data_IF_481301191000
#
_entry.id   IF_481301191000
#
_cell.length_a   1.000
_cell.length_b   1.000
_cell.length_c   1.000
_cell.angle_alpha   90.00
_cell.angle_beta   90.00
_cell.angle_gamma   90.00
#
_symmetry.space_group_name_H-M   'P 1'
#
loop_
_entity.id
_entity.type
_entity.pdbx_description
1 polymer ?
#
# COMPACT_ATOMS: atom_id res chain seq x y z
N UNK A 1 -28.49 -0.08 6.00
CA UNK A 1 -28.32 -0.20 4.72
C UNK A 1 -28.54 -1.27 4.04
N UNK A 2 -29.68 -1.30 3.23
CA UNK A 2 -29.53 -2.80 2.75
C UNK A 2 -28.90 -3.08 2.01
N UNK A 3 -28.43 -4.77 1.93
CA UNK A 3 -27.65 -5.22 1.31
C UNK A 3 -27.04 -4.92 0.19
N UNK A 4 -28.03 -4.69 -1.29
CA UNK A 4 -27.89 -4.43 -1.93
C UNK A 4 -27.53 -3.00 -2.49
N UNK A 5 -28.06 -1.86 -1.62
CA UNK A 5 -27.19 -0.32 -1.43
C UNK A 5 -25.96 -0.60 -0.80
N UNK A 6 -25.12 -1.15 -0.29
CA UNK A 6 -24.32 -1.57 0.34
C UNK A 6 -23.57 -2.34 -0.63
N UNK A 7 -23.72 -2.89 -1.13
CA UNK A 7 -23.26 -4.02 -3.15
C UNK A 7 -22.86 -3.07 -4.17
N UNK A 8 -24.08 -2.01 -4.14
CA UNK A 8 -23.79 -0.71 -5.05
C UNK A 8 -22.97 0.14 -4.75
N UNK A 9 -22.46 0.59 -4.00
CA UNK A 9 -21.65 1.15 -3.00
C UNK A 9 -20.32 0.92 -3.31
N UNK A 10 -19.86 -0.59 -2.83
CA UNK A 10 -19.16 -1.67 -3.00
C UNK A 10 -18.45 -1.57 -4.40
N UNK A 11 -19.36 -1.87 -5.39
CA UNK A 11 -19.21 -1.72 -7.18
C UNK A 11 -18.78 -0.56 -7.62
N UNK A 12 -19.70 0.39 -7.15
CA UNK A 12 -18.73 1.71 -7.61
C UNK A 12 -17.73 2.40 -7.20
N UNK A 13 -17.06 1.81 -5.98
CA UNK A 13 -15.82 2.49 -5.93
C UNK A 13 -14.13 1.14 -6.06
N UNK A 14 -14.78 0.82 -6.66
CA UNK A 14 -13.23 0.20 -7.23
C UNK A 14 -12.25 -0.32 -6.05
N UNK A 15 -12.52 -0.68 -4.79
CA UNK A 15 -10.86 0.00 -4.35
C UNK A 15 -10.40 -1.52 -3.84
N UNK A 16 -9.04 -0.92 -4.01
CA UNK A 16 -7.85 -2.22 -4.33
C UNK A 16 -6.56 -1.74 -3.51
N UNK A 17 -7.17 -1.53 -1.69
CA UNK A 17 -6.03 -0.70 -0.96
C UNK A 17 -5.67 -1.85 0.01
N UNK A 18 -4.68 -2.47 0.13
CA UNK A 18 -3.91 -3.42 1.33
C UNK A 18 -3.06 -2.48 2.20
N UNK A 19 -2.98 -2.33 3.55
CA UNK A 19 -2.62 -1.67 4.38
C UNK A 19 -2.95 -2.03 6.15
N UNK A 20 -2.02 -2.34 6.83
CA UNK A 20 -2.85 -2.27 8.57
C UNK A 20 -3.24 -3.50 8.82
N UNK A 21 -2.33 -4.44 8.01
CA UNK A 21 -2.93 -6.05 8.16
C UNK A 21 -4.70 -6.08 8.13
N UNK A 22 -5.15 -5.47 7.48
CA UNK A 22 -6.67 -4.55 7.33
C UNK A 22 -7.57 -5.62 6.76
N UNK A 23 -7.31 -5.91 5.67
CA UNK A 23 -8.13 -6.34 4.41
C UNK A 23 -8.49 -7.96 4.90
N UNK A 24 -8.12 -9.05 5.28
CA UNK A 24 -8.66 -9.89 6.08
C UNK A 24 -9.65 -9.85 7.47
N UNK A 25 -9.28 -8.49 8.22
CA UNK A 25 -9.76 -8.53 9.25
C UNK A 25 -11.14 -7.87 9.11
N UNK A 26 -11.10 -6.77 8.59
CA UNK A 26 -12.11 -5.55 8.31
C UNK A 26 -13.40 -6.04 7.33
N UNK A 27 -12.78 -6.83 6.14
CA UNK A 27 -13.65 -6.98 4.89
C UNK A 27 -13.89 -8.52 4.44
N UNK A 28 -12.39 -9.06 4.27
CA UNK A 28 -12.30 -10.07 3.53
C UNK A 28 -12.95 -11.63 4.24
N UNK A 29 -12.85 -11.35 5.45
CA UNK A 29 -12.85 -13.14 5.80
C UNK A 29 -14.22 -13.00 5.96
N UNK A 30 -15.63 -12.34 6.63
CA UNK A 30 -16.83 -12.75 6.00
C UNK A 30 -17.17 -12.98 4.41
N UNK A 31 -17.09 -11.72 3.46
CA UNK A 31 -16.80 -11.57 2.49
C UNK A 31 -16.41 -13.37 1.51
N UNK A 32 -15.37 -13.06 1.92
CA UNK A 32 -14.99 -14.16 1.03
C UNK A 32 -15.46 -16.09 1.10
N UNK A 33 -15.86 -15.84 2.64
CA UNK A 33 -16.59 -17.02 2.73
C UNK A 33 -17.36 -17.16 2.20
N UNK A 34 -18.18 -15.93 2.35
CA UNK A 34 -19.95 -15.65 1.74
C UNK A 34 -19.98 -15.86 0.29
N UNK A 35 -18.98 -15.78 -0.55
CA UNK A 35 -19.05 -15.76 -2.10
C UNK A 35 -18.25 -17.41 -2.39
N UNK A 36 -17.07 -17.66 -1.53
CA UNK A 36 -16.81 -19.23 -1.65
C UNK A 36 -18.29 -20.02 -1.18
N UNK A 37 -19.14 -19.88 -0.09
CA UNK A 37 -20.28 -20.68 -0.41
C UNK A 37 -21.24 -20.98 -1.25
N UNK A 38 -21.64 -19.79 -1.83
CA UNK A 38 -22.62 -18.84 -2.81
C UNK A 38 -21.94 -19.97 -3.85
N UNK A 39 -20.90 -19.80 -4.14
CA UNK A 39 -20.06 -20.49 -5.69
C UNK A 39 -20.16 -21.58 -5.53
N UNK A 40 -19.71 -22.66 -4.27
CA UNK A 40 -20.27 -23.78 -4.37
C UNK A 40 -21.73 -24.29 -4.31
N UNK A 41 -22.73 -23.68 -4.19
CA UNK A 41 -23.61 -23.65 -4.23
C UNK A 41 -23.87 -24.14 -5.66
N UNK A 42 -24.18 -22.86 -6.52
CA UNK A 42 -24.13 -22.76 -7.80
C UNK A 42 -23.54 -24.12 -8.96
N UNK A 43 -22.19 -24.32 -8.41
CA UNK A 43 -21.46 -25.78 -8.45
C UNK A 43 -22.07 -27.00 -8.46
N UNK A 44 -22.50 -27.04 -7.23
CA UNK A 44 -23.42 -27.92 -7.01
C UNK A 44 -24.81 -28.42 -7.51
N UNK A 45 -25.43 -27.10 -7.60
CA UNK A 45 -26.78 -27.23 -8.70
C UNK A 45 -26.55 -27.38 -9.83
N UNK A 46 -25.82 -27.03 -10.17
CA UNK A 46 -24.76 -27.06 -12.05
C UNK A 46 -25.22 -28.73 -12.01
N UNK A 47 -24.44 -28.99 -11.20
CA UNK A 47 -23.93 -30.56 -11.59
C UNK A 47 -24.84 -31.60 -11.00
N UNK A 48 -25.85 -31.38 -10.46
CA UNK A 48 -26.71 -32.00 -9.89
C UNK A 48 -27.95 -32.14 -11.40
N UNK A 49 -28.01 -30.51 -11.84
CA UNK A 49 -28.79 -31.01 -13.27
C UNK A 49 -27.96 -31.76 -14.64
N UNK A 50 -26.92 -31.48 -14.11
CA UNK A 50 -25.57 -32.34 -15.12
C UNK A 50 -26.30 -33.94 -14.87
N UNK A 51 -26.00 -34.43 -13.60
CA UNK A 51 -25.86 -36.04 -13.42
C UNK A 51 -27.02 -36.61 -13.24
N UNK A 52 -28.55 -35.68 -13.36
CA UNK A 52 -29.59 -36.35 -13.03
C UNK A 52 -29.90 -36.64 -11.48
N UNK A 53 -29.30 -36.02 -10.53
CA UNK A 53 -29.29 -36.33 -9.08
C UNK A 53 -29.25 -35.61 -7.74
N UNK A 54 -29.96 -36.05 -6.94
CA UNK A 54 -30.38 -35.02 -6.03
C UNK A 54 -28.86 -34.22 -5.29
N UNK A 55 -28.75 -32.75 -5.24
CA UNK A 55 -27.96 -32.02 -5.04
C UNK A 55 -27.00 -32.35 -3.25
N UNK A 56 -28.24 -32.84 -2.62
CA UNK A 56 -28.04 -33.60 -1.49
C UNK A 56 -26.55 -34.68 -1.58
N UNK A 57 -27.03 -35.36 -2.57
CA UNK A 57 -25.77 -36.22 -2.60
C UNK A 57 -24.06 -35.81 -3.35
N UNK A 58 -24.16 -34.82 -3.88
CA UNK A 58 -23.30 -34.28 -4.31
C UNK A 58 -22.33 -33.61 -2.70
N UNK A 59 -21.04 -33.97 -3.25
CA UNK A 59 -20.06 -32.90 -2.06
C UNK A 59 -18.79 -32.60 -3.14
N UNK A 60 -18.41 -31.82 -2.71
CA UNK A 60 -16.68 -30.83 -3.60
C UNK A 60 -15.57 -31.54 -2.86
N UNK A 61 -14.71 -31.36 -3.69
CA UNK A 61 -13.21 -31.66 -3.08
C UNK A 61 -12.38 -31.73 -4.17
N UNK A 62 -10.98 -31.28 -4.37
CA UNK A 62 -10.02 -30.64 -4.89
C UNK A 62 -10.77 -30.21 -6.46
N UNK A 63 -11.16 -29.44 -6.32
CA UNK A 63 -11.70 -28.55 -7.19
C UNK A 63 -12.52 -29.67 -8.52
N UNK A 64 -13.38 -30.77 -8.03
CA UNK A 64 -14.61 -31.25 -8.46
C UNK A 64 -15.80 -30.91 -7.70
N UNK A 65 -16.82 -31.31 -8.27
CA UNK A 65 -18.26 -31.82 -7.35
C UNK A 65 -18.26 -33.20 -8.19
N UNK A 66 -18.92 -34.05 -6.73
CA UNK A 66 -18.70 -35.61 -6.81
C UNK A 66 -19.63 -35.93 -5.86
N UNK A 67 -20.51 -36.72 -6.91
CA UNK A 67 -21.55 -38.03 -6.39
C UNK A 67 -20.80 -39.31 -6.62
N UNK A 68 -20.76 -39.52 -4.88
CA UNK A 68 -20.27 -40.92 -4.61
C UNK A 68 -20.83 -41.96 -4.81
N UNK A 69 -22.32 -42.01 -4.49
CA UNK A 69 -22.80 -43.34 -5.20
C UNK A 69 -22.57 -44.04 -6.76
N UNK A 70 -22.56 -43.56 -7.56
CA UNK A 70 -22.30 -43.76 -8.61
C UNK A 70 -20.91 -43.41 -8.91
N UNK A 71 -19.99 -42.91 -8.53
CA UNK A 71 -18.56 -42.47 -8.78
C UNK A 71 -18.15 -41.35 -9.91
N UNK A 72 -19.19 -41.08 -10.57
CA UNK A 72 -19.14 -39.74 -11.18
C UNK A 72 -18.77 -38.44 -10.61
N UNK A 73 -17.96 -37.81 -11.44
CA UNK A 73 -17.80 -36.35 -10.96
C UNK A 73 -17.26 -35.04 -11.84
N UNK A 74 -17.68 -34.12 -11.36
CA UNK A 74 -17.51 -33.00 -12.47
C UNK A 74 -16.52 -31.41 -12.48
N UNK A 75 -15.60 -31.51 -13.10
CA UNK A 75 -14.32 -30.29 -12.56
C UNK A 75 -14.96 -28.85 -12.62
N UNK A 76 -14.48 -27.94 -11.81
CA UNK A 76 -15.41 -27.20 -11.57
C UNK A 76 -15.53 -26.21 -12.25
N UNK A 77 -14.02 -26.16 -13.27
CA UNK A 77 -14.10 -25.28 -14.70
C UNK A 77 -15.13 -25.72 -15.91
N UNK A 78 -15.52 -27.00 -15.79
CA UNK A 78 -16.62 -27.46 -16.45
C UNK A 78 -18.10 -27.07 -16.63
N UNK A 79 -18.25 -26.44 -15.37
CA UNK A 79 -19.87 -26.03 -14.24
C UNK A 79 -19.70 -24.70 -15.01
N UNK A 80 -18.74 -23.83 -14.58
CA UNK A 80 -18.40 -22.12 -14.46
C UNK A 80 -19.26 -21.66 -15.08
N UNK A 81 -19.45 -21.56 -16.18
CA UNK A 81 -20.38 -20.51 -17.29
C UNK A 81 -21.57 -20.54 -17.07
N UNK A 82 -21.94 -22.53 -16.82
CA UNK A 82 -23.51 -22.35 -16.59
C UNK A 82 -23.77 -21.95 -15.01
N UNK A 83 -22.81 -22.24 -14.12
CA UNK A 83 -23.46 -21.91 -12.53
C UNK A 83 -22.86 -20.44 -11.85
N UNK A 84 -22.17 -19.73 -13.35
CA UNK A 84 -22.75 -17.94 -13.45
C UNK A 84 -23.46 -17.74 -13.32
N UNK A 85 -24.60 -18.37 -13.55
CA UNK A 85 -26.22 -17.62 -14.35
C UNK A 85 -26.70 -17.67 -12.88
N UNK A 86 -26.23 -18.49 -12.20
CA UNK A 86 -27.44 -18.47 -10.41
C UNK A 86 -27.17 -17.38 -9.47
N UNK A 87 -28.32 -16.46 -9.62
CA UNK A 87 -27.90 -15.74 -8.28
C UNK A 87 -28.59 -16.23 -7.02
N UNK A 88 -27.67 -16.40 -5.70
CA UNK A 88 -28.37 -16.55 -4.46
C UNK A 88 -28.70 -15.16 -3.94
N UNK A 89 -29.65 -15.63 -2.98
CA UNK A 89 -29.84 -14.78 -1.82
C UNK A 89 -28.54 -14.57 -0.90
N UNK A 90 -28.63 -13.43 0.34
CA UNK A 90 -27.41 -13.50 0.57
C UNK A 90 -27.66 -14.55 1.88
N UNK A 91 -28.60 -15.78 2.43
CA UNK A 91 -28.49 -16.59 3.59
C UNK A 91 -27.92 -17.70 3.06
N UNK A 92 -26.54 -17.76 2.31
CA UNK A 92 -25.76 -18.58 2.18
C UNK A 92 -25.21 -19.06 2.95
N UNK A 93 -25.45 -20.85 3.78
CA UNK A 93 -24.76 -21.67 5.01
C UNK A 93 -23.02 -21.61 5.06
N UNK A 94 -22.62 -21.01 5.86
CA UNK A 94 -21.19 -20.91 6.26
C UNK A 94 -20.53 -22.48 6.75
N UNK A 95 -19.36 -23.03 6.23
CA UNK A 95 -18.76 -23.87 7.11
C UNK A 95 -18.34 -23.49 8.50
N UNK A 96 -18.27 -24.52 9.07
CA UNK A 96 -18.28 -24.11 10.88
C UNK A 96 -16.55 -23.80 11.00
N UNK A 97 -15.70 -23.61 11.68
CA UNK A 97 -13.95 -23.95 12.14
C UNK A 97 -13.95 -25.27 11.93
N UNK A 98 -14.33 -26.08 12.38
CA UNK A 98 -13.95 -27.56 12.52
C UNK A 98 -14.15 -28.09 11.00
N UNK A 99 -14.93 -27.59 10.18
CA UNK A 99 -14.58 -27.69 8.53
C UNK A 99 -13.66 -27.36 7.46
N UNK A 100 -13.22 -26.33 8.30
CA UNK A 100 -12.39 -25.50 7.30
C UNK A 100 -11.03 -26.26 7.06
N UNK A 101 -10.61 -26.73 5.93
CA UNK A 101 -9.24 -27.16 5.00
C UNK A 101 -8.14 -26.51 5.41
N UNK A 102 -8.32 -24.70 5.16
CA UNK A 102 -6.94 -23.98 4.98
C UNK A 102 -6.75 -23.23 5.81
N UNK A 103 -8.01 -22.29 5.90
CA UNK A 103 -8.34 -21.61 7.34
C UNK A 103 -7.53 -21.83 8.63
N UNK A 104 -6.79 -21.53 9.58
CA UNK A 104 -6.20 -21.36 10.75
C UNK A 104 -4.91 -22.49 10.43
N UNK A 105 -4.76 -23.35 9.32
CA UNK A 105 -3.51 -24.33 8.78
C UNK A 105 -2.57 -23.47 8.13
N UNK A 106 -1.22 -23.79 8.47
CA UNK A 106 -0.08 -23.70 7.99
C UNK A 106 -0.11 -24.29 6.72
N UNK A 107 -0.08 -23.47 5.67
CA UNK A 107 -0.24 -23.58 4.07
C UNK A 107 1.23 -23.17 3.59
N UNK A 108 2.00 -24.07 2.82
CA UNK A 108 2.61 -23.42 1.50
C UNK A 108 2.32 -22.11 0.80
N UNK A 109 3.11 -20.99 1.37
CA UNK A 109 2.59 -19.86 0.15
C UNK A 109 3.08 -20.29 -1.50
N UNK A 110 2.33 -19.88 -2.12
CA UNK A 110 2.91 -20.23 -3.78
C UNK A 110 4.11 -19.39 -4.08
N UNK A 111 3.98 -18.47 -3.57
CA UNK A 111 5.22 -17.26 -3.83
C UNK A 111 6.88 -17.09 -3.00
N UNK A 112 6.94 -18.39 -2.59
CA UNK A 112 8.37 -18.57 -1.97
C UNK A 112 9.11 -19.64 -2.41
N UNK A 113 8.37 -20.21 -3.75
CA UNK A 113 9.66 -20.93 -4.34
C UNK A 113 10.16 -19.60 -5.35
N UNK A 114 9.71 -19.15 -5.68
CA UNK A 114 10.43 -17.99 -6.45
C UNK A 114 11.03 -16.81 -5.84
N UNK A 115 10.80 -16.34 -4.41
CA UNK A 115 11.52 -16.02 -3.90
C UNK A 115 12.94 -16.48 -3.20
N UNK A 116 13.14 -18.03 -3.38
CA UNK A 116 14.07 -18.47 -2.74
C UNK A 116 15.37 -18.71 -3.66
N UNK A 117 14.78 -18.93 -4.71
CA UNK A 117 15.42 -19.50 -6.18
C UNK A 117 15.81 -18.45 -6.77
N UNK A 118 15.51 -17.02 -6.24
CA UNK A 118 15.79 -15.36 -7.11
C UNK A 118 15.29 -15.71 -8.41
N UNK A 119 14.44 -16.32 -8.86
CA UNK A 119 13.28 -16.20 -10.10
C UNK A 119 12.27 -14.97 -9.41
N UNK A 120 12.15 -14.61 -8.50
CA UNK A 120 11.05 -13.77 -8.24
C UNK A 120 11.44 -12.40 -8.89
N UNK A 121 10.21 -11.58 -9.74
CA UNK A 121 10.48 -10.55 -10.22
C UNK A 121 9.89 -9.23 -9.74
N UNK A 122 10.66 -8.32 -9.46
CA UNK A 122 10.63 -6.99 -8.66
C UNK A 122 10.44 -5.92 -9.54
N UNK A 123 10.33 -4.55 -9.33
CA UNK A 123 10.15 -3.37 -10.20
C UNK A 123 11.85 -2.98 -10.63
N UNK A 124 12.48 -3.28 -9.59
CA UNK A 124 14.16 -3.59 -10.15
C UNK A 124 14.45 -4.79 -11.08
N UNK A 125 13.41 -5.35 -11.68
CA UNK A 125 13.89 -6.50 -12.74
C UNK A 125 13.58 -6.29 -13.67
N UNK A 126 12.67 -4.93 -13.89
CA UNK A 126 11.70 -4.73 -15.06
C UNK A 126 12.62 -4.83 -16.32
N UNK A 127 13.04 -4.99 -17.24
CA UNK A 127 14.06 -5.35 -18.41
C UNK A 127 12.87 -4.57 -19.45
N UNK A 128 13.14 -3.80 -20.35
CA UNK A 128 12.36 -3.70 -21.88
C UNK A 128 13.63 -2.91 -22.84
N UNK A 129 13.25 -3.35 -23.90
CA UNK A 129 14.45 -3.39 -25.21
C UNK A 129 14.14 -1.44 -25.47
N UNK A 130 15.53 -1.09 -25.40
CA UNK A 130 15.77 0.19 -25.96
C UNK A 130 15.34 0.94 -24.44
N UNK A 131 15.27 0.61 -23.50
CA UNK A 131 15.04 1.10 -21.93
C UNK A 131 16.11 2.37 -21.56
N UNK A 132 15.85 3.26 -21.12
CA UNK A 132 16.93 4.29 -20.64
C UNK A 132 16.60 4.37 -18.73
N UNK A 133 17.86 4.22 -18.23
CA UNK A 133 17.47 4.39 -16.68
C UNK A 133 17.36 6.20 -15.88
N UNK A 134 16.52 6.42 -15.35
CA UNK A 134 16.69 7.62 -14.97
C UNK A 134 16.91 7.81 -13.36
N UNK A 135 17.34 8.48 -12.76
CA UNK A 135 17.64 9.30 -11.22
C UNK A 135 17.08 10.31 -10.86
N UNK A 136 16.83 10.85 -9.93
CA UNK A 136 16.08 12.01 -9.92
C UNK A 136 17.39 12.26 -8.22
N UNK A 137 16.82 14.06 -8.08
CA UNK A 137 17.94 14.94 -7.36
C UNK A 137 15.75 15.76 -7.07
N UNK A 138 15.40 15.21 -5.84
CA UNK A 138 14.18 16.24 -5.46
C UNK A 138 14.29 17.43 -4.27
N UNK A 139 13.73 18.13 -4.37
CA UNK A 139 13.56 19.60 -3.42
C UNK A 139 14.44 18.75 -1.77
N UNK A 140 15.19 19.18 -0.87
CA UNK A 140 15.41 18.39 0.30
C UNK A 140 14.47 18.82 1.57
N UNK A 141 13.51 20.00 1.04
CA UNK A 141 11.96 20.24 2.06
C UNK A 141 11.22 20.35 1.11
N UNK A 142 10.34 19.42 1.99
CA UNK A 142 8.66 19.14 1.02
C UNK A 142 8.15 20.28 0.85
N UNK A 143 7.38 20.37 -0.11
CA UNK A 143 6.69 21.88 -0.48
C UNK A 143 7.38 22.48 -1.47
N UNK A 144 9.41 22.26 -1.64
CA UNK A 144 9.92 22.98 -2.13
C UNK A 144 10.48 22.50 -3.51
N UNK A 145 10.18 23.80 -4.37
CA UNK A 145 10.45 23.75 -6.19
C UNK A 145 11.35 23.76 -6.46
N UNK A 146 11.94 23.84 -7.78
CA UNK A 146 12.79 23.41 -8.45
C UNK A 146 12.86 25.15 -8.90
N UNK A 147 13.86 26.03 -8.87
CA UNK A 147 14.05 27.63 -9.13
C UNK A 147 14.54 27.22 -10.37
N UNK A 148 15.98 26.44 -9.85
CA UNK A 148 16.96 26.53 -11.10
C UNK A 148 18.11 25.44 -11.28
N UNK A 149 18.43 25.44 -12.67
CA UNK A 149 19.17 23.87 -12.79
C UNK A 149 20.08 24.21 -13.78
N UNK A 150 21.74 24.61 -14.15
CA UNK A 150 22.08 24.20 -14.90
C UNK A 150 22.67 22.87 -15.56
N UNK A 151 22.20 22.47 -16.79
CA UNK A 151 21.69 21.01 -16.75
C UNK A 151 23.34 20.65 -17.56
N UNK A 152 24.37 21.51 -17.98
CA UNK A 152 25.74 21.04 -18.26
C UNK A 152 25.94 20.47 -17.81
N UNK A 153 26.42 20.29 -16.30
CA UNK A 153 27.79 19.49 -15.41
C UNK A 153 27.25 18.05 -15.94
N UNK A 154 25.75 17.48 -15.96
CA UNK A 154 25.42 16.13 -16.00
C UNK A 154 25.11 15.96 -17.74
N UNK A 155 25.28 16.56 -18.66
CA UNK A 155 24.95 15.91 -19.78
C UNK A 155 26.72 15.92 -20.37
N UNK A 156 27.65 16.48 -19.64
CA UNK A 156 29.12 16.61 -20.02
C UNK A 156 29.64 14.60 -19.55
N UNK A 157 28.66 14.21 -18.96
CA UNK A 157 28.76 13.04 -18.24
C UNK A 157 28.23 11.72 -19.24
N UNK A 158 29.68 11.19 -20.03
CA UNK A 158 29.19 10.29 -21.49
C UNK A 158 28.41 8.89 -21.19
N UNK A 159 27.33 8.89 -21.69
CA UNK A 159 26.03 8.10 -21.62
C UNK A 159 24.77 8.66 -20.70
N UNK A 160 25.02 10.06 -20.29
CA UNK A 160 23.64 11.06 -20.12
C UNK A 160 23.64 11.57 -21.30
N UNK A 161 22.43 11.57 -21.26
CA UNK A 161 21.27 11.69 -22.32
C UNK A 161 20.24 12.94 -22.41
N UNK A 162 19.41 12.95 -21.46
CA UNK A 162 18.53 14.28 -21.08
C UNK A 162 18.78 14.71 -19.68
N UNK A 163 17.88 16.08 -19.50
CA UNK A 163 17.89 16.43 -17.69
C UNK A 163 16.84 16.90 -18.31
N UNK A 164 15.92 16.50 -17.23
CA UNK A 164 14.37 16.91 -17.66
C UNK A 164 14.02 17.29 -15.86
N UNK A 165 13.74 18.60 -15.81
CA UNK A 165 12.90 19.34 -14.84
C UNK A 165 11.61 19.33 -14.83
N UNK A 166 11.38 18.74 -13.16
CA UNK A 166 9.61 18.89 -12.54
C UNK A 166 9.29 19.48 -12.03
N UNK A 167 8.17 19.96 -11.23
CA UNK A 167 7.83 20.87 -10.11
C UNK A 167 9.19 20.68 -8.86
N UNK A 168 8.63 19.76 -8.04
CA UNK A 168 10.10 19.93 -7.22
C UNK A 168 11.76 19.30 -7.36
N UNK A 169 11.67 18.57 -8.48
CA UNK A 169 12.54 17.84 -8.78
C UNK A 169 13.50 18.03 -9.84
N UNK A 170 14.64 17.35 -10.16
CA UNK A 170 15.61 17.44 -12.02
C UNK A 170 15.91 15.93 -11.92
N UNK A 171 15.17 15.28 -13.04
CA UNK A 171 15.27 13.95 -13.26
C UNK A 171 16.62 13.62 -14.10
N UNK A 172 17.60 13.20 -13.95
CA UNK A 172 18.49 12.57 -15.47
C UNK A 172 18.24 11.22 -15.72
N UNK A 173 18.68 11.55 -17.10
CA UNK A 173 18.39 10.19 -18.07
C UNK A 173 19.25 9.59 -18.73
N UNK A 174 19.86 8.37 -18.84
CA UNK A 174 20.87 8.01 -19.16
C UNK A 174 21.00 6.38 -20.00
N UNK A 175 21.71 6.33 -20.38
CA UNK A 175 21.79 4.96 -20.85
C UNK A 175 21.79 3.90 -20.10
N UNK A 176 22.17 3.68 -18.77
CA UNK A 176 22.42 3.11 -17.70
C UNK A 176 22.64 4.15 -16.17
N UNK A 177 21.88 3.45 -15.02
CA UNK A 177 21.59 3.99 -13.72
C UNK A 177 23.35 4.29 -13.75
N UNK A 178 24.48 3.77 -13.24
CA UNK A 178 25.57 4.66 -13.21
C UNK A 178 26.11 5.59 -13.68
N UNK A 179 25.44 5.99 -15.40
CA UNK A 179 25.81 7.11 -15.74
C UNK A 179 24.42 7.95 -15.03
N UNK A 180 23.26 7.88 -15.42
CA UNK A 180 22.61 8.36 -14.19
C UNK A 180 22.70 9.54 -13.78
N UNK A 181 23.01 8.16 -12.74
CA UNK A 181 23.70 8.43 -10.88
C UNK A 181 24.45 9.36 -11.33
N UNK A 182 25.96 9.24 -12.05
CA UNK A 182 27.22 10.04 -12.14
C UNK A 182 26.57 11.60 -12.59
N UNK A 183 25.96 11.64 -13.53
CA UNK A 183 24.85 13.00 -14.32
C UNK A 183 24.33 13.62 -13.41
N UNK A 184 23.43 12.82 -12.21
CA UNK A 184 22.49 13.65 -10.65
C UNK A 184 23.73 14.25 -10.04
N UNK A 185 24.72 13.34 -9.93
CA UNK A 185 25.69 13.73 -8.70
C UNK A 185 26.60 14.98 -9.29
N UNK A 186 26.74 15.56 -10.44
CA UNK A 186 27.09 16.77 -11.11
C UNK A 186 26.39 17.75 -11.11
N UNK A 187 25.02 17.81 -10.67
CA UNK A 187 24.36 18.68 -10.71
C UNK A 187 24.23 19.85 -9.42
N UNK A 188 24.10 20.85 -9.31
CA UNK A 188 23.77 21.43 -8.04
C UNK A 188 22.24 22.30 -8.40
N UNK A 189 21.37 21.36 -8.40
CA UNK A 189 19.86 22.34 -8.42
C UNK A 189 19.64 23.30 -7.09
N UNK A 190 19.09 24.28 -7.76
CA UNK A 190 18.36 25.30 -6.45
C UNK A 190 16.99 25.14 -6.34
N UNK A 191 16.58 25.11 -5.16
CA UNK A 191 14.70 24.71 -4.34
C UNK A 191 14.69 25.85 -3.72
N UNK A 192 13.52 26.08 -3.26
CA UNK A 192 12.79 26.93 -2.54
C UNK A 192 12.12 25.96 -1.54
N UNK A 193 12.15 26.02 -0.29
CA UNK A 193 12.09 25.63 0.76
C UNK A 193 10.31 25.05 1.24
N UNK A 194 9.82 25.79 0.50
CA UNK A 194 8.02 25.90 0.35
C UNK A 194 7.54 26.54 1.92
N UNK A 195 8.43 27.45 2.35
CA UNK A 195 8.24 28.17 3.49
C UNK A 195 8.55 26.88 4.67
N UNK A 196 9.12 26.01 4.51
CA UNK A 196 8.96 24.92 5.48
C UNK A 196 10.00 24.43 6.21
N UNK A 197 11.34 25.42 5.71
CA UNK A 197 12.89 25.34 5.84
C UNK A 197 13.05 25.72 7.38
N UNK A 198 12.30 26.39 8.16
CA UNK A 198 12.58 26.44 9.67
C UNK A 198 12.26 25.36 10.30
N UNK A 199 11.44 24.14 9.92
CA UNK A 199 10.92 23.42 10.79
C UNK A 199 11.52 22.61 11.41
N UNK A 200 11.82 21.94 12.68
CA UNK A 200 13.08 20.86 13.44
C UNK A 200 11.94 20.31 13.88
N UNK A 201 12.39 19.05 14.50
CA UNK A 201 12.12 17.75 15.89
C UNK A 201 11.82 18.59 16.97
N UNK A 202 12.69 19.39 17.46
CA UNK A 202 12.52 20.30 18.59
C UNK A 202 11.09 21.19 18.54
N UNK A 203 11.46 22.08 17.44
CA UNK A 203 9.76 22.50 17.37
C UNK A 203 8.88 22.31 17.05
N UNK A 204 8.65 21.07 16.76
CA UNK A 204 7.24 19.93 16.66
C UNK A 204 7.42 19.66 18.51
N UNK A 205 8.03 18.96 18.63
CA UNK A 205 8.20 18.57 20.09
C UNK A 205 7.83 19.54 21.09
N UNK A 206 7.99 20.48 20.94
CA UNK A 206 7.58 22.20 21.42
C UNK A 206 6.15 21.81 21.61
N UNK A 207 5.60 22.60 20.35
CA UNK A 207 4.29 22.40 19.93
C UNK A 207 3.27 21.35 20.49
N UNK A 208 3.75 19.65 20.33
CA UNK A 208 3.16 18.67 20.78
C UNK A 208 2.73 18.87 22.35
N UNK A 209 3.71 19.66 23.09
CA UNK A 209 3.95 19.71 24.49
C UNK A 209 2.79 20.33 24.74
N UNK A 210 2.80 21.33 24.17
CA UNK A 210 2.02 22.66 24.24
C UNK A 210 0.27 22.12 23.98
N UNK A 211 -0.08 21.38 22.89
CA UNK A 211 -1.08 20.60 22.62
C UNK A 211 -1.57 19.89 23.87
N UNK A 212 -0.62 18.76 24.73
CA UNK A 212 -0.90 18.15 25.47
C UNK A 212 -1.13 19.13 26.66
N UNK A 213 -0.63 20.25 26.89
CA UNK A 213 -0.99 21.06 28.12
C UNK A 213 -2.26 21.87 28.16
N UNK A 214 -2.63 21.99 26.53
CA UNK A 214 -4.19 22.62 26.46
C UNK A 214 -5.07 22.09 26.79
N UNK A 215 -5.29 20.93 27.26
CA UNK A 215 -6.12 19.36 27.34
C UNK A 215 -7.49 20.05 26.67
N UNK A 216 -7.22 20.11 25.38
CA UNK A 216 -8.34 20.32 24.16
C UNK A 216 -8.07 18.94 23.15
N UNK A 217 -8.56 17.81 23.60
CA UNK A 217 -8.41 17.14 22.82
C UNK A 217 -9.17 16.83 21.41
N UNK A 218 -8.63 17.07 20.27
CA UNK A 218 -9.68 16.75 19.13
C UNK A 218 -10.32 15.35 18.76
N UNK A 219 -10.30 14.52 19.56
CA UNK A 219 -10.50 13.17 19.89
C UNK A 219 -10.63 12.07 21.50
N UNK A 220 -11.28 11.77 21.85
CA UNK A 220 -11.61 10.67 22.86
C UNK A 220 -11.95 9.41 22.95
N UNK A 221 -10.75 8.87 23.19
CA UNK A 221 -11.25 6.95 23.20
C UNK A 221 -10.92 6.77 24.28
N UNK A 222 -11.62 5.90 24.98
CA UNK A 222 -11.62 5.32 25.83
C UNK A 222 -13.10 4.76 26.88
N UNK A 223 -13.10 3.72 27.97
CA UNK A 223 -14.17 3.10 28.80
C UNK A 223 -13.75 3.77 29.78
N UNK A 224 -14.89 3.57 30.61
CA UNK A 224 -14.80 3.96 32.29
C UNK A 224 -14.75 5.11 32.96
N UNK A 225 -14.61 5.29 33.62
CA UNK A 225 -14.18 6.79 34.70
C UNK A 225 -12.70 6.27 35.22
N UNK A 226 -12.11 7.58 34.13
CA UNK A 226 -10.66 6.92 34.84
C UNK A 226 -10.32 8.28 35.57
N UNK A 227 -11.46 9.59 35.80
CA UNK A 227 -11.08 10.52 36.80
C UNK A 227 -11.29 9.61 38.55
N UNK A 228 -12.16 8.86 38.45
CA UNK A 228 -12.45 8.13 39.69
C UNK A 228 -11.15 7.18 39.71
N UNK A 229 -10.88 6.22 38.64
CA UNK A 229 -10.11 5.31 38.98
C UNK A 229 -8.66 5.99 39.49
N UNK A 230 -8.41 7.25 38.96
CA UNK A 230 -7.02 8.06 39.08
C UNK A 230 -7.00 8.96 40.39
N UNK A 231 -8.30 8.76 41.20
CA UNK A 231 -8.64 8.81 42.48
C UNK A 231 -8.49 8.12 43.92
N UNK A 232 -8.84 7.06 43.10
CA UNK A 232 -8.33 5.37 43.88
C UNK A 232 -7.37 5.73 45.49
N UNK A 233 -8.12 5.51 46.17
CA UNK A 233 -7.42 5.83 48.12
C UNK A 233 -5.74 4.56 47.49
N UNK A 234 -5.36 5.09 48.03
CA UNK A 234 -4.11 4.40 48.14
C UNK A 234 -3.14 3.87 46.86
N UNK A 235 -3.77 4.63 45.49
CA UNK A 235 -2.89 3.75 44.53
C UNK A 235 -1.77 4.58 44.68
N UNK A 236 -0.97 3.77 44.19
CA UNK A 236 0.66 4.43 43.56
C UNK A 236 0.25 5.55 42.00
N UNK A 237 0.09 6.31 42.04
CA UNK A 237 -0.22 6.76 40.55
C UNK A 237 1.64 6.82 39.91
N UNK A 238 1.68 6.49 38.53
CA UNK A 238 2.84 6.71 37.95
C UNK A 238 2.51 7.65 36.70
N UNK A 239 3.22 8.24 36.39
CA UNK A 239 3.40 9.26 34.94
C UNK A 239 4.72 8.94 34.25
N UNK A 240 4.64 8.86 33.23
CA UNK A 240 5.74 8.81 32.38
C UNK A 240 5.57 9.72 31.19
N UNK A 241 6.26 10.47 30.14
CA UNK A 241 6.02 10.88 28.82
C UNK A 241 7.44 10.07 28.21
N UNK A 242 6.59 10.24 26.79
CA UNK A 242 7.13 9.35 26.10
C UNK A 242 7.95 10.01 24.72
N UNK A 243 8.59 9.98 23.77
CA UNK A 243 9.03 10.74 22.52
C UNK A 243 8.81 10.04 21.77
N UNK A 244 8.88 9.46 20.46
CA UNK A 244 8.81 8.94 19.16
C UNK A 244 9.28 9.72 18.51
N UNK A 245 10.40 9.80 18.03
CA UNK A 245 10.97 10.48 16.59
C UNK A 245 10.57 9.94 15.22
N UNK A 246 10.63 10.54 14.59
CA UNK A 246 10.25 10.35 13.01
C UNK A 246 11.47 9.26 12.72
N UNK A 247 10.51 8.14 12.15
CA UNK A 247 11.16 6.37 11.41
C UNK A 247 10.56 6.57 10.39
N UNK A 248 12.50 6.01 9.75
CA UNK A 248 11.88 5.71 7.97
C UNK A 248 11.94 3.92 7.96
N UNK A 249 11.19 3.57 7.28
CA UNK A 249 10.59 2.73 6.22
C UNK A 249 11.87 1.74 6.23
N UNK A 250 12.46 2.35 5.64
CA UNK A 250 14.08 1.54 5.17
C UNK A 250 14.28 0.36 4.80
N UNK A 251 13.24 0.46 3.25
CA UNK A 251 12.69 -0.57 2.90
C UNK A 251 14.09 -1.83 2.04
N UNK A 252 14.05 -2.83 1.87
CA UNK A 252 15.51 -3.51 1.14
C UNK A 252 15.66 -3.00 -0.38
N UNK A 253 14.36 -2.84 -1.05
CA UNK A 253 14.03 -2.68 -2.26
C UNK A 253 13.79 -1.38 -2.54
N UNK A 254 15.18 -0.47 -2.88
CA UNK A 254 14.78 1.00 -3.11
C UNK A 254 13.68 0.96 -3.89
N UNK A 255 12.95 2.59 -4.43
CA UNK A 255 11.81 2.85 -5.12
C UNK A 255 12.63 2.82 -6.49
N UNK A 256 11.80 1.69 -7.49
CA UNK A 256 11.96 1.69 -9.04
C UNK A 256 10.35 1.41 -9.89
N UNK A 257 10.43 2.56 -10.91
CA UNK A 257 9.54 2.09 -11.67
C UNK A 257 9.65 2.13 -13.06
N UNK A 258 9.15 1.59 -14.26
CA UNK A 258 9.75 1.17 -15.48
C UNK A 258 8.62 1.90 -15.93
N UNK A 259 8.34 2.61 -16.50
CA UNK A 259 7.03 3.50 -17.65
C UNK A 259 7.60 3.51 -19.12
N UNK A 260 6.42 3.37 -20.07
CA UNK A 260 6.62 3.25 -21.34
C UNK A 260 5.69 4.23 -21.84
N UNK A 261 5.71 5.50 -22.51
CA UNK A 261 4.62 6.32 -23.26
C UNK A 261 4.57 6.05 -24.68
N UNK A 262 3.81 5.18 -25.27
CA UNK A 262 3.70 5.27 -26.73
C UNK A 262 2.19 5.32 -27.46
N UNK A 263 2.15 6.14 -28.41
CA UNK A 263 0.79 6.22 -29.14
C UNK A 263 -0.08 6.30 -28.41
N UNK A 264 0.16 7.48 -27.30
CA UNK A 264 -1.06 7.62 -26.32
C UNK A 264 -1.32 7.03 -24.97
N UNK A 265 -0.71 6.29 -24.62
CA UNK A 265 -0.54 4.74 -23.56
C UNK A 265 1.00 4.93 -22.82
N UNK A 266 -0.04 5.17 -21.28
CA UNK A 266 1.27 4.99 -20.58
C UNK A 266 1.15 3.64 -19.93
N UNK A 267 2.27 2.50 -20.06
CA UNK A 267 2.13 1.47 -19.47
C UNK A 267 3.80 2.02 -18.13
N UNK A 268 2.82 1.77 -16.83
CA UNK A 268 3.82 1.34 -15.68
C UNK A 268 4.04 0.33 -15.07
N UNK A 269 5.60 -0.79 -14.93
CA UNK A 269 5.57 -1.68 -14.03
C UNK A 269 6.42 -1.39 -13.08
N UNK A 270 6.02 -1.45 -11.45
CA UNK A 270 6.19 -1.24 -10.50
C UNK A 270 5.65 -2.18 -9.51
N UNK A 271 6.48 -1.95 -7.96
CA UNK A 271 5.73 -2.32 -6.95
C UNK A 271 5.07 -1.38 -5.81
N UNK A 272 4.08 -1.59 -6.28
CA UNK A 272 3.26 -0.55 -5.27
C UNK A 272 1.85 -1.10 -4.50
N UNK A 273 1.71 -0.46 -3.32
CA UNK A 273 0.40 -0.78 -2.06
C UNK A 273 -0.77 -0.88 -2.94
N UNK A 274 -1.15 -0.09 -3.74
CA UNK A 274 -2.38 0.53 -4.60
C UNK A 274 -2.07 0.72 -5.52
N UNK A 275 -2.11 -0.10 -6.73
CA UNK A 275 -2.58 -0.35 -8.29
C UNK A 275 -2.93 0.81 -8.98
N UNK A 276 -4.20 0.96 -8.28
CA UNK A 276 -5.20 1.66 -9.06
C UNK A 276 -5.39 3.44 -8.19
N UNK A 277 -4.60 3.42 -7.03
CA UNK A 277 -4.69 4.87 -6.79
C UNK A 277 -3.32 5.32 -7.48
N UNK A 278 -2.32 4.18 -7.77
CA UNK A 278 -1.01 4.72 -8.53
C UNK A 278 -1.58 4.76 -9.68
N UNK A 279 -1.94 4.05 -10.81
CA UNK A 279 -2.71 4.34 -11.76
C UNK A 279 -3.30 5.64 -12.00
N UNK A 280 -4.08 6.06 -11.05
CA UNK A 280 -4.87 7.14 -11.39
C UNK A 280 -3.62 8.54 -11.13
N UNK A 281 -3.17 8.37 -9.82
CA UNK A 281 -2.20 9.09 -9.78
C UNK A 281 -1.04 9.81 -11.01
N UNK A 282 -0.79 8.57 -11.89
CA UNK A 282 0.50 8.55 -13.06
C UNK A 282 -0.70 9.03 -13.82
N UNK A 283 -2.08 8.77 -13.89
CA UNK A 283 -2.92 9.45 -15.17
C UNK A 283 -2.89 10.92 -15.25
N UNK A 284 -3.02 11.65 -14.11
CA UNK A 284 -3.16 13.11 -13.46
C UNK A 284 -1.79 13.59 -14.21
N UNK A 285 -0.85 12.55 -13.33
CA UNK A 285 0.75 13.47 -13.50
C UNK A 285 0.75 13.71 -15.27
N UNK A 286 0.76 12.51 -15.95
CA UNK A 286 0.92 12.50 -17.82
C UNK A 286 -0.37 13.10 -18.16
N UNK A 287 -1.18 13.82 -17.89
CA UNK A 287 -2.18 14.54 -18.34
C UNK A 287 -3.07 13.64 -18.95
N UNK A 288 -3.01 12.23 -19.20
CA UNK A 288 -4.10 11.24 -19.67
C UNK A 288 -5.57 11.16 -19.02
N UNK A 289 -6.36 10.18 -19.61
CA UNK A 289 -7.59 9.98 -19.18
C UNK A 289 -6.98 8.25 -18.40
N UNK A 290 -8.12 7.78 -17.10
CA UNK A 290 -7.42 6.76 -16.86
C UNK A 290 -7.08 5.38 -17.80
N UNK A 291 -8.44 5.39 -18.74
CA UNK A 291 -8.38 3.92 -19.74
C UNK A 291 -6.97 4.22 -20.56
N UNK A 292 -6.06 4.99 -20.40
CA UNK A 292 -5.12 5.14 -21.40
C UNK A 292 -3.99 5.20 -20.36
N UNK A 293 -4.28 5.06 -19.23
CA UNK A 293 -2.87 4.35 -18.66
C UNK A 293 -3.56 2.56 -17.70
N UNK A 294 -2.23 1.90 -17.74
CA UNK A 294 -2.17 0.41 -17.39
C UNK A 294 -1.01 0.45 -16.52
N UNK A 295 -1.08 0.70 -15.20
CA UNK A 295 -0.41 -0.03 -14.17
C UNK A 295 -0.18 -2.12 -13.94
N UNK A 296 0.81 -2.52 -13.97
CA UNK A 296 1.34 -3.33 -14.09
C UNK A 296 1.96 -3.66 -13.04
N UNK A 297 0.88 -4.00 -11.67
CA UNK A 297 1.52 -4.26 -10.38
C UNK A 297 2.68 -5.60 -10.17
N UNK A 298 3.67 -5.07 -9.82
CA UNK A 298 5.03 -6.12 -9.47
C UNK A 298 4.92 -6.55 -8.04
N UNK A 299 6.02 -7.41 -7.78
CA UNK A 299 6.74 -7.97 -6.11
C UNK A 299 7.28 -6.64 -5.76
N UNK A 300 7.18 -6.40 -4.01
CA UNK A 300 7.47 -5.63 -3.62
C UNK A 300 8.62 -6.23 -2.56
N UNK A 301 9.99 -5.30 -2.86
CA UNK A 301 10.68 -6.02 -1.76
C UNK A 301 11.12 -5.10 -0.18
N UNK A 302 9.98 -4.96 0.30
CA UNK A 302 9.35 -4.02 1.25
C UNK A 302 8.55 -3.07 0.89
N UNK A 303 7.87 -2.38 1.84
CA UNK A 303 6.91 -1.23 2.27
C UNK A 303 6.92 -0.84 3.41
N UNK A 304 6.30 -1.56 4.36
CA UNK A 304 6.13 -0.84 5.85
C UNK A 304 5.28 0.48 5.62
N UNK A 305 4.47 0.64 4.99
CA UNK A 305 3.71 1.69 4.26
C UNK A 305 3.72 2.63 3.29
N UNK A 306 5.59 3.02 3.17
CA UNK A 306 6.14 3.40 2.42
C UNK A 306 5.95 3.74 0.89
N UNK A 307 5.45 2.30 0.11
CA UNK A 307 4.98 2.23 -1.16
C UNK A 307 3.33 2.84 -1.31
N UNK A 308 2.95 3.40 -0.26
CA UNK A 308 1.34 4.05 -0.46
C UNK A 308 1.73 5.08 -1.27
N UNK A 309 0.81 5.44 -3.06
CA UNK A 309 1.03 6.47 -3.61
C UNK A 309 0.81 8.04 -3.07
N UNK A 310 0.40 7.92 -1.88
CA UNK A 310 -0.25 9.54 -1.44
C UNK A 310 0.72 9.87 -0.74
N UNK A 311 2.10 8.53 -0.51
CA UNK A 311 3.29 8.61 0.34
C UNK A 311 4.66 9.42 -0.51
N UNK A 312 4.28 8.82 -1.93
CA UNK A 312 5.22 9.31 -2.52
C UNK A 312 5.43 9.67 -3.78
N UNK A 313 6.16 10.45 -4.05
CA UNK A 313 6.34 11.38 -5.47
C UNK A 313 6.64 10.38 -6.77
N UNK A 314 7.40 9.52 -6.93
CA UNK A 314 8.00 8.50 -7.89
C UNK A 314 6.90 7.96 -9.11
N UNK A 315 5.66 7.92 -8.75
CA UNK A 315 4.87 7.64 -9.71
C UNK A 315 4.03 8.41 -10.39
N UNK A 316 4.71 9.80 -10.11
CA UNK A 316 4.21 11.27 -10.65
C UNK A 316 4.96 11.61 -11.35
N UNK A 317 6.60 11.33 -10.87
CA UNK A 317 7.79 11.82 -11.38
C UNK A 317 8.04 10.54 -13.12
N UNK A 318 7.86 9.51 -12.84
CA UNK A 318 8.37 8.80 -13.55
C UNK A 318 7.25 8.68 -14.86
N UNK A 319 5.94 8.79 -14.57
CA UNK A 319 4.94 9.41 -15.98
C UNK A 319 5.49 10.62 -16.63
N UNK A 320 5.60 11.49 -15.82
CA UNK A 320 6.02 12.97 -16.44
C UNK A 320 7.26 12.96 -17.12
N UNK A 321 8.41 12.04 -16.39
CA UNK A 321 9.48 11.39 -17.56
C UNK A 321 9.06 10.75 -18.58
N UNK A 322 8.10 9.90 -18.54
CA UNK A 322 8.14 9.09 -19.73
C UNK A 322 7.52 9.75 -20.62
N UNK A 323 6.50 10.66 -20.63
CA UNK A 323 5.83 11.43 -21.26
C UNK A 323 6.69 12.31 -22.59
N UNK A 324 8.42 12.23 -22.32
CA UNK A 324 9.44 13.45 -22.73
C UNK A 324 9.77 12.35 -23.03
N UNK A 325 9.98 10.93 -23.59
CA UNK A 325 10.89 10.57 -23.99
C UNK A 325 10.02 9.16 -24.91
N UNK A 326 10.55 9.15 -26.35
CA UNK A 326 10.26 8.05 -27.23
C UNK A 326 10.57 6.63 -26.45
N UNK A 327 10.73 6.08 -25.82
CA UNK A 327 11.59 4.78 -25.47
C UNK A 327 11.24 4.78 -23.63
N UNK A 328 11.15 3.42 -23.16
CA UNK A 328 10.83 2.85 -21.76
C UNK A 328 11.92 3.76 -21.08
N UNK A 329 11.70 4.51 -19.57
CA UNK A 329 12.03 4.57 -18.65
C UNK A 329 11.71 3.83 -17.19
N UNK A 330 13.20 3.50 -16.91
CA UNK A 330 13.16 2.66 -15.51
C UNK A 330 13.81 3.68 -14.53
N UNK A 331 12.52 4.63 -13.91
CA UNK A 331 13.29 5.60 -12.83
C UNK A 331 13.75 5.06 -11.54
N UNK A 332 15.00 5.25 -11.17
CA UNK A 332 15.21 4.50 -9.84
C UNK A 332 15.54 5.55 -8.87
N UNK A 333 15.21 5.41 -7.63
CA UNK A 333 15.33 5.95 -6.24
C UNK A 333 17.19 6.07 -5.78
N UNK A 334 18.10 6.38 -5.91
CA UNK A 334 19.30 6.00 -5.22
C UNK A 334 18.63 5.85 -3.67
N UNK A 335 19.36 5.21 -2.96
CA UNK A 335 19.29 4.33 -1.31
C UNK A 335 19.32 5.91 -0.84
N UNK A 336 20.25 6.90 -1.52
CA UNK A 336 20.38 8.26 -0.14
C UNK A 336 19.07 9.06 -0.70
N UNK A 337 18.77 8.69 -1.88
CA UNK A 337 17.59 9.68 -2.40
C UNK A 337 16.35 8.91 -1.74
N UNK A 338 16.16 7.99 -1.77
CA UNK A 338 14.88 7.14 -0.99
C UNK A 338 14.92 7.59 0.37
N UNK A 339 15.89 7.93 1.31
CA UNK A 339 16.27 8.28 2.45
C UNK A 339 15.83 9.41 2.95
N UNK A 340 16.35 10.60 2.20
CA UNK A 340 15.66 11.76 1.95
C UNK A 340 14.93 12.19 1.43
N UNK A 341 14.45 11.60 1.01
CA UNK A 341 12.40 12.00 0.34
C UNK A 341 11.90 10.93 1.44
N UNK A 342 12.17 10.78 2.58
CA UNK A 342 11.43 9.62 3.62
C UNK A 342 9.79 10.57 3.69
N UNK A 343 9.33 9.55 3.28
CA UNK A 343 8.07 9.49 4.37
C UNK A 343 8.04 8.63 5.25
N UNK A 344 8.34 9.34 6.65
CA UNK A 344 8.95 8.95 7.61
C UNK A 344 7.21 8.59 8.55
N UNK A 345 6.91 7.79 9.68
CA UNK A 345 6.62 7.34 10.27
C UNK A 345 6.56 8.89 11.21
N UNK A 346 5.33 9.40 11.62
CA UNK A 346 5.49 10.72 12.37
C UNK A 346 6.22 10.85 13.61
N UNK A 347 6.68 12.12 14.32
CA UNK A 347 6.83 12.11 15.14
C UNK A 347 6.01 12.13 16.12
N UNK A 348 6.05 12.06 17.24
CA UNK A 348 4.70 11.56 17.86
C UNK A 348 4.92 12.15 19.52
N UNK A 349 4.04 12.18 20.69
CA UNK A 349 4.56 12.14 21.65
C UNK A 349 3.41 12.25 22.73
N UNK A 350 3.59 11.51 24.35
CA UNK A 350 2.48 10.80 24.95
C UNK A 350 2.99 11.06 26.39
N UNK A 351 2.21 11.88 27.06
CA UNK A 351 2.01 11.68 28.32
C UNK A 351 1.00 10.67 29.00
N UNK A 352 1.52 9.51 29.82
CA UNK A 352 1.13 8.86 30.40
C UNK A 352 0.80 8.35 31.87
N UNK A 353 -0.32 8.49 32.63
CA UNK A 353 -0.43 8.04 33.70
C UNK A 353 -1.39 7.07 33.94
N UNK A 354 -1.06 5.84 35.01
CA UNK A 354 -1.54 5.20 35.25
C UNK A 354 -1.42 5.18 37.12
N UNK A 355 -2.91 4.79 37.56
CA UNK A 355 -3.13 4.47 39.06
C UNK A 355 -2.87 2.87 39.03
N UNK A 356 -2.27 2.69 39.94
CA UNK A 356 -2.03 1.04 40.42
C UNK A 356 -2.31 1.14 41.78
N UNK A 357 -3.83 0.10 42.14
CA UNK A 357 -4.24 -0.47 43.27
C UNK A 357 -3.73 -1.29 44.20
N UNK A 358 -4.49 -1.83 44.88
CA UNK A 358 -3.69 -2.89 45.92
C UNK A 358 -3.81 -4.33 44.68
N UNK A 359 -2.29 -4.52 45.46
CA UNK A 359 -2.08 -6.09 44.50
C UNK A 359 -1.55 -5.44 43.26
N UNK A 360 -1.47 -4.24 42.70
CA UNK A 360 -0.63 -3.83 41.20
C UNK A 360 -1.61 -3.69 40.47
N UNK A 361 -3.38 -4.39 40.71
CA UNK A 361 -4.58 -3.68 39.59
C UNK A 361 -4.67 -2.64 39.11
N UNK A 362 -4.47 -2.44 37.67
CA UNK A 362 -4.37 -0.97 36.74
C UNK A 362 -6.35 -0.54 37.48
N UNK A 363 -5.94 0.50 38.58
CA UNK A 363 -7.45 1.37 38.06
C UNK A 363 -7.72 2.41 37.30
N UNK A 364 -6.99 2.44 37.03
CA UNK A 364 -7.01 3.66 35.96
C UNK A 364 -5.61 3.79 34.79
N UNK A 365 -6.11 3.75 33.40
CA UNK A 365 -5.06 4.70 32.67
C UNK A 365 -5.25 5.22 31.90
N UNK A 366 -4.78 6.42 31.41
CA UNK A 366 -4.42 7.71 30.98
C UNK A 366 -3.73 7.74 29.91
N UNK A 367 -4.01 7.94 28.38
CA UNK A 367 -3.11 7.96 27.31
C UNK A 367 -3.52 10.11 26.88
N UNK A 368 -2.45 11.01 27.21
CA UNK A 368 -2.60 12.50 26.52
C UNK A 368 -1.72 11.89 25.37
N UNK A 369 -2.17 11.76 24.14
CA UNK A 369 -0.82 11.84 23.28
C UNK A 369 -0.78 13.13 22.37
N UNK A 370 0.06 13.64 21.22
CA UNK A 370 -0.15 14.53 20.22
C UNK A 370 0.95 14.06 18.55
N UNK A 371 0.10 13.98 18.05
CA UNK A 371 0.74 13.47 16.22
C UNK A 371 0.06 14.32 15.56
N UNK A 372 0.77 14.21 14.52
CA UNK A 372 -0.20 14.77 13.34
C UNK A 372 -0.90 14.31 12.69
N UNK A 373 -2.46 14.65 12.28
CA UNK A 373 -3.97 14.49 12.17
C UNK A 373 -3.87 13.44 10.85
N UNK A 374 -3.10 13.08 10.14
CA UNK A 374 -3.04 12.16 8.97
C UNK A 374 -2.37 10.87 9.52
N UNK A 375 -1.62 10.41 10.65
CA UNK A 375 -1.06 9.78 11.31
C UNK A 375 -0.34 8.95 10.87
N UNK A 376 0.03 8.92 9.61
CA UNK A 376 1.03 8.51 8.67
C UNK A 376 1.97 9.68 7.71
#
# INVERSE_FOLDING_TARGET
LPTSLLSMVARSMNLQITGGSSALRFTGQRSVRVIGASTRQALVKTAAARLGVPAAELTTANSKVVHAKSGRSLRYGELAAEAAGYSFDAGVALKSAKDFRFIGKSVPRIDIPAKVNGTAQYGMDVIKPGMRVATVIAAPVRGGKLESVDPAPAMAVAGVEKVIKLDGAVAVVAKGYWQALKGARALSPKFSDGGNGGISSEAIFTEQAQLRAANKPDATLGDGDVAAGLATRDARIIKADYRLPFLHHAMMEPFALTAHFKDGKLDIWGGMQDPLASKMQAAKAAGLAADKVTFHPMLIGGSFGRRLPMYTEIVEQVAQVAVQLPHPVKLIWAREEEVTQGAYRPQSSASVKAALGKGGKVAALQYDFAQPEDGL
#
